data_IF_342098509454
#
_entry.id   IF_342098509454
#
_cell.length_a   1.000
_cell.length_b   1.000
_cell.length_c   1.000
_cell.angle_alpha   90.00
_cell.angle_beta   90.00
_cell.angle_gamma   90.00
#
_symmetry.space_group_name_H-M   'P 1'
#
loop_
_entity.id
_entity.type
_entity.pdbx_description
1 polymer ?
#
# COMPACT_ATOMS: atom_id res chain seq x y z
N UNK A 1 -15.50 50.10 -14.68
CA UNK A 1 -14.94 49.23 -14.02
C UNK A 1 -14.62 48.20 -13.70
N UNK A 2 -12.94 47.92 -14.31
CA UNK A 2 -12.77 46.40 -14.48
C UNK A 2 -12.08 45.52 -13.11
N UNK A 3 -12.43 44.37 -13.13
CA UNK A 3 -11.20 43.67 -12.74
C UNK A 3 -11.01 42.19 -13.23
N UNK A 4 -10.32 42.47 -13.95
CA UNK A 4 -8.88 41.55 -14.33
C UNK A 4 -8.60 40.51 -13.44
N UNK A 5 -8.50 39.22 -14.03
CA UNK A 5 -7.55 38.41 -13.44
C UNK A 5 -7.51 37.17 -12.05
N UNK A 6 -7.84 36.14 -11.97
CA UNK A 6 -6.93 35.41 -11.70
C UNK A 6 -7.39 34.13 -12.69
N UNK A 7 -6.05 34.12 -13.23
CA UNK A 7 -5.92 33.18 -14.42
C UNK A 7 -4.72 32.41 -13.79
N UNK A 8 -4.57 30.82 -13.89
CA UNK A 8 -4.11 29.73 -13.10
C UNK A 8 -4.67 28.70 -12.97
N UNK A 9 -4.64 27.85 -13.45
CA UNK A 9 -3.37 27.08 -14.49
C UNK A 9 -3.73 26.47 -15.55
N UNK A 10 -3.37 26.66 -16.90
CA UNK A 10 -3.01 25.74 -17.69
C UNK A 10 -2.36 24.76 -17.69
N UNK A 11 -2.51 24.01 -18.82
CA UNK A 11 -2.24 22.43 -18.72
C UNK A 11 -2.94 20.83 -18.27
N UNK A 12 -4.00 20.92 -18.60
CA UNK A 12 -4.09 19.30 -19.25
C UNK A 12 -5.25 19.12 -19.92
N UNK A 13 -5.19 20.35 -21.30
CA UNK A 13 -6.03 19.75 -22.35
C UNK A 13 -5.32 18.72 -23.27
N UNK A 14 -6.11 18.00 -23.87
CA UNK A 14 -5.45 16.67 -24.35
C UNK A 14 -6.47 15.18 -23.71
N UNK A 15 -7.44 14.99 -24.25
CA UNK A 15 -8.96 13.98 -23.84
C UNK A 15 -7.85 13.10 -23.03
N UNK A 16 -7.91 12.80 -22.06
CA UNK A 16 -7.29 11.36 -21.82
C UNK A 16 -8.31 10.89 -21.77
N UNK A 17 -8.18 9.31 -22.66
CA UNK A 17 -9.27 8.14 -22.76
C UNK A 17 -8.55 7.53 -21.72
N UNK A 18 -8.09 7.60 -20.49
CA UNK A 18 -7.91 6.86 -19.46
C UNK A 18 -8.81 6.79 -18.61
N UNK A 19 -9.24 5.20 -18.05
CA UNK A 19 -9.75 4.88 -17.08
C UNK A 19 -9.70 6.30 -15.70
N UNK A 20 -11.00 5.91 -15.14
CA UNK A 20 -11.22 7.44 -14.59
C UNK A 20 -10.39 7.21 -12.75
N UNK A 21 -10.70 5.47 -12.58
CA UNK A 21 -9.66 4.77 -11.61
C UNK A 21 -10.05 3.64 -11.62
N UNK A 22 -8.94 2.71 -10.25
CA UNK A 22 -9.12 1.39 -10.69
C UNK A 22 -10.51 1.01 -9.74
N UNK A 23 -11.63 0.50 -10.45
CA UNK A 23 -12.82 0.23 -9.87
C UNK A 23 -12.53 -1.27 -8.77
N UNK A 24 -11.76 -2.16 -9.57
CA UNK A 24 -11.84 -3.66 -8.32
C UNK A 24 -11.11 -4.35 -9.16
N UNK A 25 -10.73 -5.53 -8.56
CA UNK A 25 -9.81 -6.69 -8.57
C UNK A 25 -10.16 -7.70 -8.76
N UNK A 26 -10.15 -9.27 -9.16
CA UNK A 26 -10.39 -10.06 -8.91
C UNK A 26 -9.46 -11.12 -8.75
N UNK A 27 -9.39 -12.19 -7.79
CA UNK A 27 -8.90 -13.10 -7.17
C UNK A 27 -9.21 -14.50 -7.36
N UNK A 28 -8.53 -15.53 -7.57
CA UNK A 28 -9.00 -17.20 -6.93
C UNK A 28 -8.66 -17.34 -6.05
N UNK A 29 -9.53 -18.22 -5.14
CA UNK A 29 -9.33 -18.47 -3.84
C UNK A 29 -9.64 -19.92 -3.44
N UNK A 30 -8.89 -20.79 -2.69
CA UNK A 30 -9.58 -21.95 -2.02
C UNK A 30 -9.71 -21.70 -0.54
N UNK A 31 -10.20 -20.35 -0.17
CA UNK A 31 -9.60 -20.31 0.79
C UNK A 31 -10.50 -19.09 1.39
N UNK A 32 -11.99 -18.97 0.81
CA UNK A 32 -12.70 -17.89 0.64
C UNK A 32 -13.13 -17.12 1.77
N UNK A 33 -13.25 -17.49 3.25
CA UNK A 33 -13.87 -17.32 4.43
C UNK A 33 -12.36 -16.49 4.87
N UNK A 34 -11.71 -17.21 5.26
CA UNK A 34 -9.98 -16.88 5.83
C UNK A 34 -9.83 -15.26 4.88
N UNK A 35 -10.09 -15.52 3.30
CA UNK A 35 -9.80 -13.72 2.97
C UNK A 35 -10.69 -13.04 2.85
N UNK A 36 -11.99 -13.47 3.05
CA UNK A 36 -13.20 -12.06 3.34
C UNK A 36 -12.77 -12.04 4.75
N UNK A 37 -12.59 -12.40 5.92
CA UNK A 37 -12.15 -11.99 6.95
C UNK A 37 -11.37 -11.21 7.29
N UNK A 38 -9.90 -11.52 6.80
CA UNK A 38 -8.79 -10.79 6.02
C UNK A 38 -9.11 -9.45 6.04
N UNK A 39 -9.41 -9.01 4.67
CA UNK A 39 -9.86 -7.82 4.56
C UNK A 39 -11.47 -7.35 4.89
N UNK A 40 -11.97 -7.69 5.62
CA UNK A 40 -12.58 -7.11 6.51
C UNK A 40 -12.40 -6.35 7.86
N UNK A 41 -11.18 -7.51 8.46
CA UNK A 41 -10.32 -6.90 9.48
C UNK A 41 -9.26 -5.71 8.74
N UNK A 42 -8.92 -5.42 7.19
CA UNK A 42 -7.62 -4.56 7.13
C UNK A 42 -8.17 -3.62 6.35
N UNK A 43 -9.24 -3.71 5.35
CA UNK A 43 -10.17 -2.49 4.84
C UNK A 43 -11.24 -2.15 5.26
N UNK A 44 -11.83 -2.98 6.48
CA UNK A 44 -12.69 -2.40 6.90
C UNK A 44 -14.42 -3.05 5.90
N UNK A 45 -13.53 -4.10 5.11
CA UNK A 45 -14.28 -4.20 3.72
C UNK A 45 -15.68 -4.98 4.89
N UNK A 46 -16.78 -4.73 3.99
CA UNK A 46 -18.27 -5.72 4.07
C UNK A 46 -18.59 -6.27 2.96
N UNK A 47 -19.39 -7.31 3.00
CA UNK A 47 -19.72 -8.27 2.07
C UNK A 47 -21.11 -7.71 1.35
N UNK A 48 -20.79 -7.75 -0.30
CA UNK A 48 -22.00 -6.95 -0.58
C UNK A 48 -23.44 -8.13 -0.88
N UNK A 49 -22.21 -9.36 -1.60
CA UNK A 49 -22.83 -9.96 -2.16
C UNK A 49 -21.94 -11.55 -2.30
N UNK A 50 -22.51 -12.84 -2.07
CA UNK A 50 -21.95 -13.88 -1.02
C UNK A 50 -22.57 -15.45 -2.16
N UNK A 51 -22.13 -16.00 -3.01
CA UNK A 51 -22.83 -17.51 -2.96
C UNK A 51 -21.72 -18.62 -2.97
N UNK A 52 -22.39 -19.47 -3.30
CA UNK A 52 -21.05 -20.73 -3.56
C UNK A 52 -19.70 -20.51 -4.22
N UNK A 53 -19.97 -19.61 -5.04
CA UNK A 53 -19.12 -19.78 -6.12
C UNK A 53 -18.40 -18.53 -6.57
N UNK A 54 -19.03 -17.17 -5.66
CA UNK A 54 -18.09 -16.24 -5.78
C UNK A 54 -18.60 -14.78 -4.65
N UNK A 55 -17.90 -13.88 -4.30
CA UNK A 55 -18.00 -13.29 -3.41
C UNK A 55 -17.77 -11.53 -3.75
N UNK A 56 -18.38 -10.71 -3.36
CA UNK A 56 -18.38 -9.24 -3.46
C UNK A 56 -17.73 -8.33 -2.10
N UNK A 57 -16.30 -8.19 -2.54
CA UNK A 57 -16.44 -6.87 -1.35
C UNK A 57 -16.18 -5.38 -1.24
N UNK A 58 -16.62 -4.45 -0.86
CA UNK A 58 -16.27 -3.23 -0.53
C UNK A 58 -16.10 -2.59 0.39
N UNK A 59 -15.71 -1.73 0.63
CA UNK A 59 -15.11 -0.23 1.74
C UNK A 59 -14.77 1.09 1.47
N UNK A 60 -15.99 1.36 0.49
CA UNK A 60 -16.51 2.54 0.07
C UNK A 60 -17.89 2.63 -0.58
N UNK A 61 -18.12 3.64 -1.38
CA UNK A 61 -19.10 3.85 -2.26
C UNK A 61 -19.11 2.91 -3.71
N UNK A 62 -18.10 2.72 -3.77
CA UNK A 62 -18.07 2.00 -5.09
C UNK A 62 -18.92 0.39 -4.72
N UNK A 63 -19.36 0.04 -5.98
CA UNK A 63 -20.64 -1.34 -6.24
C UNK A 63 -19.72 -2.56 -5.37
N UNK A 64 -18.23 -3.03 -5.66
CA UNK A 64 -17.42 -3.60 -5.37
C UNK A 64 -15.80 -3.46 -5.75
N UNK A 65 -15.00 -3.43 -4.37
CA UNK A 65 -13.40 -3.48 -4.31
C UNK A 65 -12.89 -4.45 -4.57
N UNK A 66 -13.03 -5.74 -4.33
CA UNK A 66 -12.48 -7.17 -4.70
C UNK A 66 -13.77 -7.88 -4.93
N UNK A 67 -13.52 -9.05 -6.21
CA UNK A 67 -14.06 -10.08 -6.18
C UNK A 67 -13.19 -11.03 -5.72
N UNK A 68 -14.12 -11.91 -5.21
CA UNK A 68 -13.41 -13.18 -5.13
C UNK A 68 -14.10 -14.35 -5.83
N UNK A 69 -13.01 -15.15 -6.83
CA UNK A 69 -13.87 -16.96 -7.14
C UNK A 69 -13.53 -17.76 -6.49
N UNK A 70 -14.51 -18.66 -5.83
CA UNK A 70 -14.03 -19.43 -5.02
C UNK A 70 -13.86 -20.71 -6.01
N UNK A 71 -12.75 -21.34 -5.68
CA UNK A 71 -12.53 -22.40 -6.35
C UNK A 71 -12.58 -23.85 -5.26
N UNK A 72 -12.66 -25.41 -5.83
CA UNK A 72 -12.38 -26.50 -4.81
C UNK A 72 -11.42 -26.40 -3.38
N UNK A 73 -11.48 -26.25 -2.09
CA UNK A 73 -11.01 -26.20 -1.04
C UNK A 73 -9.68 -27.19 -1.21
N UNK A 74 -9.87 -28.02 -1.76
CA UNK A 74 -8.72 -29.02 -1.78
C UNK A 74 -7.37 -28.55 -2.70
N UNK A 75 -7.59 -27.29 -3.63
CA UNK A 75 -6.84 -27.24 -4.75
C UNK A 75 -5.58 -26.44 -3.85
N UNK A 76 -6.16 -26.02 -2.55
CA UNK A 76 -4.96 -25.23 -1.59
C UNK A 76 -4.11 -26.37 -1.45
N UNK A 77 -3.99 -27.53 -1.41
CA UNK A 77 -3.11 -28.27 -1.57
C UNK A 77 -2.28 -28.92 -2.71
N UNK A 78 -2.80 -28.94 -3.63
CA UNK A 78 -2.47 -28.58 -5.14
C UNK A 78 -1.42 -28.05 -5.81
N UNK A 79 -1.55 -26.34 -5.11
CA UNK A 79 -0.61 -25.32 -5.25
C UNK A 79 -0.07 -24.82 -4.28
N UNK A 80 0.65 -25.82 -3.79
CA UNK A 80 1.75 -24.78 -2.24
C UNK A 80 2.64 -23.78 -2.74
N UNK A 81 2.86 -23.94 -3.66
CA UNK A 81 3.96 -22.83 -4.23
C UNK A 81 2.97 -21.46 -4.76
N UNK A 82 2.37 -21.78 -4.64
CA UNK A 82 1.13 -20.21 -4.95
C UNK A 82 1.96 -18.64 -4.47
N UNK A 83 2.21 -18.61 -3.09
CA UNK A 83 3.27 -17.87 -2.89
C UNK A 83 4.34 -17.36 -3.70
N UNK A 84 5.06 -18.23 -4.17
CA UNK A 84 5.96 -17.94 -5.19
C UNK A 84 5.55 -17.53 -6.81
N UNK A 85 4.44 -17.52 -6.86
CA UNK A 85 4.44 -17.18 -8.24
C UNK A 85 4.49 -15.89 -9.07
N UNK A 86 4.22 -14.71 -7.62
CA UNK A 86 4.58 -13.88 -7.36
C UNK A 86 5.77 -13.13 -8.03
N UNK A 87 6.74 -13.63 -7.07
CA UNK A 87 8.51 -13.30 -7.43
C UNK A 87 8.67 -14.40 -8.69
N UNK A 88 7.75 -14.69 -9.88
CA UNK A 88 8.37 -14.77 -11.02
C UNK A 88 7.60 -13.94 -12.46
N UNK A 89 6.40 -14.01 -11.90
CA UNK A 89 5.59 -13.22 -13.12
C UNK A 89 3.89 -12.64 -12.60
N UNK A 90 3.53 -11.78 -13.06
CA UNK A 90 2.32 -11.40 -12.83
C UNK A 90 2.40 -9.98 -11.96
N UNK A 91 1.35 -9.80 -11.44
CA UNK A 91 1.06 -8.58 -10.49
C UNK A 91 1.73 -8.84 -9.12
N UNK A 92 2.54 -7.68 -8.96
CA UNK A 92 3.66 -8.01 -7.71
C UNK A 92 2.77 -7.71 -6.51
N UNK A 93 2.21 -6.75 -6.16
CA UNK A 93 1.36 -5.86 -5.41
C UNK A 93 0.43 -4.92 -6.16
N UNK A 94 -0.54 -4.54 -5.12
CA UNK A 94 -1.77 -3.39 -5.03
C UNK A 94 -1.33 -2.53 -4.43
N UNK A 95 -0.73 -0.79 -5.08
CA UNK A 95 -0.63 0.08 -3.78
C UNK A 95 -1.93 0.61 -3.45
N UNK A 96 -2.24 1.04 -2.39
CA UNK A 96 -2.87 2.23 -1.77
C UNK A 96 -2.63 3.61 -0.91
N UNK A 97 -3.00 4.26 -1.26
CA UNK A 97 -2.94 5.71 -0.78
C UNK A 97 -3.57 5.90 0.45
N UNK A 98 -2.75 5.96 1.47
CA UNK A 98 -3.32 6.25 3.07
C UNK A 98 -3.03 7.68 3.16
N UNK A 99 -4.10 8.47 3.75
CA UNK A 99 -4.03 9.92 3.49
C UNK A 99 -2.67 10.88 4.16
N UNK A 100 -2.20 10.29 5.37
CA UNK A 100 -1.15 10.61 6.34
C UNK A 100 -0.24 9.76 6.86
N UNK A 101 0.58 10.25 6.92
CA UNK A 101 1.67 8.99 7.84
C UNK A 101 1.17 8.91 8.97
N UNK A 102 0.34 9.67 9.90
CA UNK A 102 -0.39 9.30 11.47
C UNK A 102 -1.45 8.17 10.71
N UNK A 103 -2.34 8.59 9.99
CA UNK A 103 -3.10 7.49 9.37
C UNK A 103 -2.80 5.88 9.28
N UNK A 104 -1.41 6.20 8.39
CA UNK A 104 -0.39 4.67 7.99
C UNK A 104 0.18 4.65 9.62
N UNK A 105 0.12 4.98 10.48
CA UNK A 105 0.69 4.08 11.30
C UNK A 105 -0.35 4.23 12.61
N UNK A 106 -1.70 4.54 12.05
CA UNK A 106 -2.70 4.16 13.20
C UNK A 106 -3.23 2.94 12.63
N UNK A 107 -3.27 3.22 11.19
CA UNK A 107 -3.77 1.86 10.32
C UNK A 107 -2.53 0.58 10.86
N UNK A 108 -1.39 0.87 10.92
CA UNK A 108 -0.54 -0.58 11.74
C UNK A 108 -0.44 -0.85 12.94
N UNK A 109 -1.15 0.28 14.05
CA UNK A 109 -1.25 -0.10 15.17
C UNK A 109 -2.09 -1.25 15.46
N UNK A 110 -3.80 -0.46 14.75
CA UNK A 110 -4.91 -1.30 14.51
C UNK A 110 -4.61 -2.57 14.05
N UNK A 111 -4.44 -2.96 13.07
CA UNK A 111 -3.85 -4.40 12.42
C UNK A 111 -3.13 -4.93 13.15
N UNK A 112 -1.88 -4.62 13.50
CA UNK A 112 -0.82 -5.16 15.09
C UNK A 112 -1.74 -5.74 15.84
N UNK A 113 -2.54 -4.85 16.48
CA UNK A 113 -3.39 -5.53 17.35
C UNK A 113 -4.43 -6.83 16.99
N UNK A 114 -4.81 -6.98 15.56
CA UNK A 114 -5.40 -7.92 15.22
C UNK A 114 -4.87 -8.87 15.09
N UNK A 115 -3.31 -8.92 15.52
CA UNK A 115 -2.03 -9.98 14.89
C UNK A 115 -1.79 -9.88 13.13
N UNK A 116 -2.27 -8.93 12.65
CA UNK A 116 -1.75 -9.02 11.17
C UNK A 116 -0.41 -7.67 11.24
N UNK A 117 1.00 -8.32 11.04
CA UNK A 117 2.06 -7.35 10.83
C UNK A 117 2.28 -7.29 9.65
N UNK A 118 3.00 -5.81 9.01
CA UNK A 118 3.42 -5.87 8.00
C UNK A 118 4.96 -7.21 7.66
N UNK A 119 4.40 -7.54 6.26
CA UNK A 119 6.09 -8.51 5.91
C UNK A 119 6.87 -7.50 5.52
N UNK A 120 6.93 -6.42 5.13
CA UNK A 120 7.65 -5.68 4.43
C UNK A 120 7.54 -4.02 4.62
N UNK A 121 8.89 -3.31 5.79
CA UNK A 121 8.26 -1.66 5.92
C UNK A 121 9.65 -0.87 5.77
N UNK A 122 9.44 -0.12 4.56
CA UNK A 122 9.95 0.81 3.85
C UNK A 122 9.64 2.14 3.36
N UNK A 123 10.81 2.77 3.40
CA UNK A 123 10.67 4.25 2.99
C UNK A 123 11.54 4.62 1.63
N UNK A 124 10.40 4.54 0.67
CA UNK A 124 11.04 4.22 -0.71
C UNK A 124 11.58 5.53 -0.94
N UNK A 125 11.84 6.72 -0.50
CA UNK A 125 11.96 8.10 -0.63
C UNK A 125 10.56 8.78 -1.15
N UNK A 126 10.00 8.72 -2.41
CA UNK A 126 8.85 9.29 -2.14
C UNK A 126 7.54 9.06 -1.27
N UNK A 127 7.73 7.98 -1.09
CA UNK A 127 6.60 7.33 -0.22
C UNK A 127 7.12 6.50 1.30
N UNK A 128 6.40 6.53 2.19
CA UNK A 128 6.43 5.89 3.35
C UNK A 128 5.26 4.80 3.20
N UNK A 129 5.97 3.00 3.42
CA UNK A 129 5.48 2.08 2.49
C UNK A 129 5.20 1.40 3.54
N UNK A 130 4.41 0.18 4.44
CA UNK A 130 4.27 -1.22 4.54
C UNK A 130 3.15 -1.93 3.57
N UNK A 131 3.78 -2.94 3.59
CA UNK A 131 3.22 -4.20 3.20
C UNK A 131 2.67 -5.00 3.59
N UNK A 132 1.77 -5.39 3.75
CA UNK A 132 1.22 -6.61 4.01
C UNK A 132 0.48 -7.95 3.05
N UNK A 133 0.50 -9.07 2.94
CA UNK A 133 -0.29 -9.77 2.53
C UNK A 133 -1.23 -10.90 3.10
N UNK A 134 -1.93 -11.43 2.34
CA UNK A 134 -3.46 -11.39 2.28
C UNK A 134 -2.97 -13.39 2.58
N UNK A 135 -4.54 -14.02 2.74
CA UNK A 135 -3.61 -15.33 3.28
C UNK A 135 -3.74 -16.38 2.15
N UNK A 136 -4.14 -15.65 0.70
CA UNK A 136 -3.49 -16.58 -0.27
C UNK A 136 -1.82 -15.96 -1.10
N UNK A 137 -1.38 -14.71 -0.35
CA UNK A 137 -0.09 -14.18 -0.60
C UNK A 137 0.01 -13.10 -1.38
N UNK A 138 -1.54 -12.27 -2.03
CA UNK A 138 -1.79 -11.15 -2.44
C UNK A 138 -0.97 -10.06 -1.86
N UNK A 139 0.09 -9.62 -2.24
CA UNK A 139 0.69 -7.93 -1.82
C UNK A 139 -0.01 -6.72 -1.57
N UNK A 140 -0.10 -6.21 -0.97
CA UNK A 140 -0.47 -4.95 -0.61
C UNK A 140 0.26 -3.49 0.13
N UNK A 141 0.27 -2.90 -0.61
CA UNK A 141 1.14 -1.68 -0.09
C UNK A 141 0.17 -0.60 0.19
N UNK A 142 0.42 -0.38 1.75
CA UNK A 142 -0.10 0.52 2.21
C UNK A 142 0.92 1.93 2.07
N UNK A 143 0.67 3.24 1.79
CA UNK A 143 1.40 4.30 1.61
C UNK A 143 0.78 5.55 1.81
N UNK A 144 1.80 6.07 2.07
CA UNK A 144 1.90 7.39 2.11
C UNK A 144 2.64 8.45 1.40
N UNK A 145 2.20 9.58 1.00
CA UNK A 145 3.63 10.51 0.49
C UNK A 145 4.27 11.22 0.98
N UNK A 146 5.52 11.04 0.77
CA UNK A 146 6.31 12.01 1.61
C UNK A 146 6.77 13.45 1.39
N UNK A 147 5.91 14.14 0.14
CA UNK A 147 6.04 15.29 0.10
C UNK A 147 5.12 16.03 -0.17
N UNK A 148 4.93 17.13 0.15
CA UNK A 148 3.37 18.02 0.21
C UNK A 148 2.73 17.93 -1.45
N UNK A 149 3.64 18.25 -2.45
CA UNK A 149 2.70 18.46 -4.04
C UNK A 149 3.66 16.67 -4.63
N UNK A 150 2.95 16.49 -5.86
CA UNK A 150 3.10 15.76 -6.70
C UNK A 150 3.93 16.41 -7.58
N UNK A 151 4.32 17.92 -7.63
CA UNK A 151 5.85 18.33 -8.11
C UNK A 151 6.90 17.70 -7.72
N UNK A 152 7.10 17.86 -6.15
CA UNK A 152 8.01 16.95 -5.91
C UNK A 152 8.48 15.94 -5.42
N UNK A 153 7.06 15.39 -5.31
CA UNK A 153 7.81 13.75 -5.34
C UNK A 153 8.59 13.74 -6.84
N UNK A 154 7.97 14.12 -8.11
CA UNK A 154 8.41 14.26 -9.56
C UNK A 154 9.59 14.54 -9.29
N UNK A 155 10.44 15.71 -8.80
CA UNK A 155 11.64 16.31 -8.86
C UNK A 155 12.29 15.35 -7.98
N UNK A 156 12.04 15.27 -6.57
CA UNK A 156 12.93 14.28 -6.06
C UNK A 156 12.88 12.64 -6.85
N UNK A 157 11.97 11.88 -7.46
CA UNK A 157 12.58 10.95 -8.22
C UNK A 157 13.18 10.93 -9.66
N UNK A 158 13.43 12.72 -9.82
CA UNK A 158 14.43 12.64 -11.03
C UNK A 158 15.93 13.21 -10.00
N UNK A 159 15.68 13.19 -8.90
CA UNK A 159 17.28 13.24 -8.49
C UNK A 159 17.96 12.03 -8.40
N UNK A 160 19.45 12.55 -7.99
CA UNK A 160 20.93 11.90 -7.87
C UNK A 160 20.17 11.12 -6.57
N UNK A 161 19.73 11.73 -5.59
CA UNK A 161 19.36 10.54 -4.16
C UNK A 161 18.63 9.46 -4.73
N UNK A 162 17.47 9.27 -5.40
CA UNK A 162 16.65 8.51 -6.29
C UNK A 162 17.51 7.65 -7.01
N UNK A 163 18.71 7.82 -7.53
CA UNK A 163 19.49 7.52 -8.31
C UNK A 163 20.35 6.13 -7.88
N UNK A 164 20.47 6.63 -6.41
CA UNK A 164 21.71 6.42 -5.56
C UNK A 164 20.68 5.02 -4.97
N UNK A 165 19.70 5.00 -4.76
CA UNK A 165 18.89 4.75 -3.44
C UNK A 165 17.41 4.37 -4.23
N UNK A 166 17.10 3.51 -5.34
CA UNK A 166 15.79 3.98 -5.83
C UNK A 166 14.51 2.55 -5.34
N UNK A 167 15.29 1.73 -4.50
CA UNK A 167 14.22 0.58 -3.47
C UNK A 167 13.76 1.61 -2.02
N UNK A 168 14.92 2.17 -1.75
CA UNK A 168 14.89 2.78 -0.29
C UNK A 168 14.99 2.42 1.01
N UNK A 169 14.93 2.77 2.07
CA UNK A 169 15.61 2.10 3.29
C UNK A 169 14.49 1.34 4.45
N UNK A 170 15.03 0.50 4.70
CA UNK A 170 13.72 -0.77 5.58
C UNK A 170 13.76 0.60 6.95
N UNK A 171 12.87 0.43 7.60
CA UNK A 171 12.48 0.99 9.26
C UNK A 171 11.61 0.02 9.87
N UNK A 172 11.69 0.68 11.33
CA UNK A 172 10.91 0.01 11.94
C UNK A 172 9.74 0.61 12.59
N UNK A 173 8.40 0.36 12.11
CA UNK A 173 7.42 1.14 12.27
C UNK A 173 6.82 1.00 14.14
N UNK A 174 7.20 0.60 14.98
CA UNK A 174 7.12 0.40 16.04
C UNK A 174 7.98 1.17 16.64
N UNK A 175 9.10 2.24 16.01
CA UNK A 175 9.93 3.19 16.63
C UNK A 175 9.34 4.19 15.70
N UNK A 176 8.88 4.45 14.47
CA UNK A 176 8.12 5.48 13.66
C UNK A 176 6.98 6.07 14.47
N UNK A 177 5.87 5.13 15.18
CA UNK A 177 5.16 5.30 15.90
C UNK A 177 5.13 5.74 16.89
N UNK A 178 6.03 5.32 18.21
CA UNK A 178 7.15 5.30 19.53
C UNK A 178 6.91 7.13 18.90
N UNK A 179 7.93 7.55 17.88
CA UNK A 179 8.37 9.15 17.85
C UNK A 179 7.10 9.51 17.27
N UNK A 180 6.31 9.07 16.61
CA UNK A 180 4.99 9.96 16.33
C UNK A 180 4.34 10.12 17.75
N UNK A 181 4.31 9.59 18.41
CA UNK A 181 3.51 9.43 19.91
C UNK A 181 4.20 10.14 20.51
N UNK A 182 5.43 10.71 20.64
CA UNK A 182 6.27 11.68 21.39
C UNK A 182 6.14 12.71 21.09
N UNK A 183 5.35 13.31 19.75
CA UNK A 183 5.21 14.48 19.18
C UNK A 183 6.23 15.12 18.15
N UNK A 184 7.04 14.32 17.57
CA UNK A 184 7.96 14.61 16.83
C UNK A 184 7.27 14.75 15.51
N UNK A 185 7.71 15.85 14.77
CA UNK A 185 6.80 16.58 13.62
C UNK A 185 7.01 15.14 12.16
N UNK A 186 5.48 14.87 11.71
CA UNK A 186 5.02 14.14 10.60
C UNK A 186 6.17 14.55 9.23
N UNK A 187 6.52 15.71 8.90
CA UNK A 187 7.23 16.01 8.02
C UNK A 187 8.51 15.19 8.31
N UNK A 188 9.16 15.61 9.57
CA UNK A 188 10.73 14.82 9.94
C UNK A 188 10.85 13.05 9.32
N UNK A 189 9.67 12.59 10.05
CA UNK A 189 9.26 11.03 10.10
C UNK A 189 9.51 10.75 8.75
N UNK A 190 8.87 11.38 8.09
CA UNK A 190 8.53 10.95 6.65
C UNK A 190 10.23 10.97 5.78
N UNK A 191 11.31 11.18 6.65
CA UNK A 191 12.35 11.31 5.89
C UNK A 191 13.22 9.89 5.20
N UNK A 192 13.81 9.93 5.20
CA UNK A 192 14.88 8.25 5.05
C UNK A 192 15.68 8.17 6.35
N UNK A 193 15.05 7.22 7.09
CA UNK A 193 15.96 7.25 8.13
C UNK A 193 15.83 6.86 9.22
N UNK A 194 14.52 8.11 9.75
CA UNK A 194 13.64 8.36 10.75
C UNK A 194 13.33 7.09 11.19
N UNK A 195 13.01 5.85 10.79
CA UNK A 195 12.35 4.54 11.24
C UNK A 195 13.44 3.68 12.00
N UNK A 196 14.47 4.55 11.67
CA UNK A 196 16.00 3.46 12.29
C UNK A 196 16.15 3.75 13.89
N UNK A 197 16.32 3.10 14.85
CA UNK A 197 16.66 3.08 16.01
C UNK A 197 18.03 3.56 16.49
N UNK A 198 18.24 4.34 17.02
CA UNK A 198 19.55 4.94 17.37
C UNK A 198 20.53 3.98 18.15
N UNK A 199 21.47 4.00 17.04
CA UNK A 199 22.76 2.98 17.23
C UNK A 199 22.32 1.88 16.27
N UNK A 200 21.44 1.66 15.46
CA UNK A 200 21.48 0.87 14.52
C UNK A 200 21.88 1.31 13.50
N UNK A 201 21.94 0.34 11.99
CA UNK A 201 22.45 1.23 10.71
C UNK A 201 21.39 0.98 10.18
N UNK A 202 21.20 2.23 9.47
CA UNK A 202 20.13 2.56 7.97
C UNK A 202 20.58 1.08 6.98
N UNK A 203 19.22 0.48 7.17
CA UNK A 203 19.21 -0.48 6.33
C UNK A 203 18.60 -0.50 4.74
N UNK A 204 19.64 -0.17 3.46
CA UNK A 204 18.88 -0.01 2.45
C UNK A 204 18.66 -1.63 1.83
N UNK A 205 17.52 -1.17 0.80
CA UNK A 205 16.51 -2.99 0.62
C UNK A 205 17.45 -2.99 -0.33
N UNK A 206 18.62 -4.22 -0.34
CA UNK A 206 19.66 -4.72 -0.96
C UNK A 206 18.41 -6.14 -1.87
N UNK A 207 18.60 -5.67 -3.33
CA UNK A 207 18.41 -7.10 -4.49
C UNK A 207 17.19 -8.23 -4.68
N UNK A 208 16.64 -8.24 -5.66
CA UNK A 208 16.10 -9.77 -5.78
C UNK A 208 15.13 -10.40 -5.00
N UNK A 209 15.34 -10.72 -3.80
CA UNK A 209 14.78 -11.76 -2.98
C UNK A 209 13.80 -11.24 -2.11
N UNK A 210 13.25 -9.41 -2.38
CA UNK A 210 12.30 -9.06 -1.84
C UNK A 210 11.17 -8.49 -2.44
N UNK A 211 11.70 -8.42 -4.40
CA UNK A 211 11.01 -8.81 -4.99
C UNK A 211 10.43 -10.33 -4.89
#
# INVERSE_FOLDING_TARGET
>A
MSVQGMQGSDARDGNRLAPDYLAHWVVKTARSDEVIAWYGTVFGARVVHEDSKIAFLTWDEESHRLALVKVPRLLRYLFPLSRLRRKFYGIDHLGFTIGSLEQLLSTYERLKQAGITPVWSINHGPTTSLYYEDPDGVRLEFQTENFATAKETADYILSGAFAENPIGVNFDPDYLLERLRNGDDPAELCRQGSGTRPGAKVRRALTWKTL
#
